data_IF_449196714202
#
_entry.id   IF_449196714202
#
_cell.length_a   1.000
_cell.length_b   1.000
_cell.length_c   1.000
_cell.angle_alpha   90.00
_cell.angle_beta   90.00
_cell.angle_gamma   90.00
#
_symmetry.space_group_name_H-M   'P 1'
#
loop_
_entity.id
_entity.type
_entity.pdbx_description
1 polymer ?
#
# COMPACT_ATOMS: atom_id res chain seq x y z
N UNK A 1 -8.23 10.82 10.34
CA UNK A 1 -7.29 11.49 9.68
C UNK A 1 -5.75 10.92 9.62
N UNK A 2 -4.71 10.60 9.14
CA UNK A 2 -3.59 9.46 8.98
C UNK A 2 -2.71 10.39 9.72
N UNK A 3 -1.77 9.36 10.65
CA UNK A 3 -1.03 10.12 11.74
C UNK A 3 0.23 10.73 10.59
N UNK A 4 0.36 10.75 9.03
CA UNK A 4 1.41 11.46 8.95
C UNK A 4 1.07 12.60 8.07
N UNK A 5 -0.30 12.46 8.57
CA UNK A 5 -1.02 14.37 7.51
C UNK A 5 -1.57 14.74 8.85
N UNK A 6 -1.91 14.63 10.01
CA UNK A 6 -1.83 14.95 11.09
C UNK A 6 -0.64 15.95 11.18
N UNK A 7 0.74 14.87 11.51
CA UNK A 7 1.55 15.63 11.72
C UNK A 7 2.47 16.78 10.77
N UNK A 8 2.31 16.46 9.71
CA UNK A 8 2.61 17.30 8.53
C UNK A 8 1.86 18.72 8.56
N UNK A 9 0.03 18.58 9.21
CA UNK A 9 -0.92 19.67 9.17
C UNK A 9 0.38 20.74 10.87
N UNK A 10 0.80 19.63 11.95
CA UNK A 10 0.81 20.50 12.92
C UNK A 10 2.21 21.33 12.42
N UNK A 11 3.09 20.80 11.93
CA UNK A 11 4.37 21.05 11.35
C UNK A 11 4.23 22.55 10.38
N UNK A 12 3.32 22.83 9.91
CA UNK A 12 3.22 23.60 8.69
C UNK A 12 2.22 24.56 9.05
N UNK A 13 1.43 24.46 10.37
CA UNK A 13 0.12 25.06 10.53
C UNK A 13 0.96 26.82 11.15
N UNK A 14 0.45 27.61 10.39
CA UNK A 14 0.96 29.12 10.35
C UNK A 14 1.53 29.41 9.04
N UNK A 15 1.90 28.14 8.45
CA UNK A 15 2.25 28.40 6.81
C UNK A 15 1.03 29.05 6.23
N UNK A 16 0.27 29.88 5.72
CA UNK A 16 -1.20 30.22 4.53
C UNK A 16 -0.71 29.19 3.34
N UNK A 17 0.40 29.42 2.60
CA UNK A 17 0.85 29.11 1.12
C UNK A 17 0.46 26.89 1.41
N UNK A 18 1.19 26.76 2.63
CA UNK A 18 1.40 25.06 3.05
C UNK A 18 -0.24 24.77 3.27
N UNK A 19 -0.53 25.68 3.99
CA UNK A 19 -2.29 25.25 4.36
C UNK A 19 -3.11 24.67 3.67
N UNK A 20 -3.06 26.10 2.50
CA UNK A 20 -4.04 25.83 1.18
C UNK A 20 -3.61 24.62 0.02
N UNK A 21 -1.82 24.00 -0.04
CA UNK A 21 -1.49 23.24 -0.78
C UNK A 21 -2.14 22.12 -0.10
N UNK A 22 -2.10 21.92 1.32
CA UNK A 22 -2.75 20.87 1.71
C UNK A 22 -4.33 20.57 1.76
N UNK A 23 -4.39 21.25 1.99
CA UNK A 23 -6.07 21.37 1.87
C UNK A 23 -7.16 20.76 0.00
N UNK A 24 -6.12 21.87 -0.83
CA UNK A 24 -6.10 21.29 -2.22
C UNK A 24 -5.64 19.55 -2.45
N UNK A 25 -4.64 19.49 -1.83
CA UNK A 25 -4.21 18.13 -1.42
C UNK A 25 -5.22 17.11 -1.25
N UNK A 26 -6.03 17.33 0.16
CA UNK A 26 -6.97 16.77 0.19
C UNK A 26 -8.22 16.45 -1.00
N UNK A 27 -8.45 17.71 -1.57
CA UNK A 27 -9.23 17.66 -2.65
C UNK A 27 -9.17 16.99 -4.06
N UNK A 28 -7.77 16.15 -3.67
CA UNK A 28 -7.29 15.28 -4.86
C UNK A 28 -6.15 16.38 -5.92
N UNK A 29 -5.92 17.58 -5.34
CA UNK A 29 -5.22 17.65 -6.70
C UNK A 29 -3.95 17.53 -6.24
N UNK A 30 -3.03 17.23 -7.77
CA UNK A 30 -1.94 16.03 -8.03
C UNK A 30 -1.29 17.59 -8.09
N UNK A 31 -1.17 18.70 -8.52
CA UNK A 31 -0.02 19.79 -8.55
C UNK A 31 0.14 20.34 -7.34
N UNK A 32 -0.90 20.44 -6.45
CA UNK A 32 -0.87 20.82 -5.23
C UNK A 32 -0.25 19.96 -4.13
N UNK A 33 -0.01 18.54 -4.98
CA UNK A 33 0.44 17.49 -3.84
C UNK A 33 2.23 17.89 -3.78
N UNK A 34 2.97 18.19 -5.19
CA UNK A 34 4.34 18.58 -5.46
C UNK A 34 4.17 20.02 -5.03
N UNK A 35 3.73 20.82 -5.02
CA UNK A 35 4.15 22.03 -3.62
C UNK A 35 3.86 21.70 -2.07
N UNK A 36 2.96 20.95 -1.79
CA UNK A 36 3.66 20.28 -0.61
C UNK A 36 4.04 19.52 0.19
N UNK A 37 4.64 18.82 -0.88
CA UNK A 37 6.15 18.28 -0.99
C UNK A 37 6.85 19.01 -1.20
N UNK A 38 7.58 20.64 -1.53
CA UNK A 38 8.15 21.28 -1.36
C UNK A 38 8.42 22.07 0.25
N UNK A 39 7.46 22.19 0.64
CA UNK A 39 7.05 22.73 1.79
C UNK A 39 7.43 22.05 3.12
N UNK A 40 7.04 20.42 3.03
CA UNK A 40 7.31 19.80 4.14
C UNK A 40 8.67 19.29 3.83
N UNK A 41 9.58 19.12 2.27
CA UNK A 41 11.02 19.41 2.13
C UNK A 41 11.97 20.42 3.13
N UNK A 42 11.22 21.71 3.47
CA UNK A 42 11.78 22.73 3.60
C UNK A 42 11.89 22.84 5.25
N UNK A 43 10.30 22.47 5.61
CA UNK A 43 9.99 21.87 7.10
C UNK A 43 11.49 21.03 7.93
N UNK A 44 11.42 20.11 6.96
CA UNK A 44 12.57 18.57 7.06
C UNK A 44 14.24 19.36 7.21
N UNK A 45 14.73 20.16 6.50
CA UNK A 45 15.50 20.91 6.35
C UNK A 45 15.83 21.85 8.10
N UNK A 46 14.75 22.44 8.51
CA UNK A 46 15.40 23.23 9.13
C UNK A 46 14.54 22.38 10.79
N UNK A 47 14.07 21.14 10.83
CA UNK A 47 13.98 20.15 12.30
C UNK A 47 14.38 18.84 11.81
N UNK A 48 15.37 18.17 12.15
CA UNK A 48 15.92 17.03 11.87
C UNK A 48 15.07 15.98 12.17
N UNK A 49 14.24 16.49 13.64
CA UNK A 49 13.45 15.42 14.57
C UNK A 49 12.28 15.05 13.31
N UNK A 50 11.83 16.13 13.24
CA UNK A 50 10.89 16.45 12.33
C UNK A 50 11.16 14.94 10.90
N UNK A 51 11.97 15.56 10.32
CA UNK A 51 12.32 14.88 9.41
C UNK A 51 12.48 13.64 9.67
N UNK A 52 13.09 13.30 10.80
CA UNK A 52 13.41 11.73 11.37
C UNK A 52 11.99 11.12 11.38
N UNK A 53 10.85 11.53 11.39
CA UNK A 53 9.70 11.02 12.47
C UNK A 53 9.03 10.87 10.93
N UNK A 54 9.01 11.60 9.83
CA UNK A 54 8.80 11.84 8.71
C UNK A 54 9.02 10.44 7.78
N UNK A 55 10.30 10.47 7.65
CA UNK A 55 11.19 9.28 7.34
C UNK A 55 10.64 7.89 7.84
N UNK A 56 10.40 7.80 9.02
CA UNK A 56 10.32 6.49 9.87
C UNK A 56 8.30 6.21 9.44
N UNK A 57 7.78 7.26 9.43
CA UNK A 57 6.45 6.88 9.01
C UNK A 57 6.28 6.52 7.39
N UNK A 58 7.26 7.15 6.94
CA UNK A 58 7.08 6.93 5.18
C UNK A 58 7.46 5.42 4.90
N UNK A 59 8.58 4.85 5.45
CA UNK A 59 9.08 3.53 5.72
C UNK A 59 7.97 2.80 6.08
N UNK A 60 7.44 2.95 6.96
CA UNK A 60 5.92 1.90 7.52
C UNK A 60 5.13 2.01 6.45
N UNK A 61 4.86 2.71 6.37
CA UNK A 61 3.70 2.72 4.86
C UNK A 61 4.18 1.76 3.98
N UNK A 62 5.18 1.96 3.26
CA UNK A 62 6.65 1.26 2.39
C UNK A 62 6.50 -0.55 2.92
N UNK A 63 6.82 -0.59 3.68
CA UNK A 63 7.01 -1.89 4.56
C UNK A 63 5.65 -2.13 4.56
N UNK A 64 4.30 -1.63 5.06
CA UNK A 64 2.66 -2.57 4.67
C UNK A 64 2.56 -2.77 3.86
N UNK A 65 2.70 -2.16 2.77
CA UNK A 65 2.28 -1.92 1.01
C UNK A 65 3.11 -3.61 0.95
N UNK A 66 4.35 -3.57 0.94
CA UNK A 66 5.04 -4.54 0.83
C UNK A 66 4.51 -5.69 1.44
N UNK A 67 4.18 -6.17 3.02
CA UNK A 67 3.29 -6.85 3.39
C UNK A 67 1.84 -7.77 2.78
N UNK A 68 1.05 -6.21 2.67
CA UNK A 68 -0.36 -6.90 2.11
C UNK A 68 0.15 -7.20 0.40
N UNK A 69 1.46 -6.90 -0.06
CA UNK A 69 1.56 -7.42 -1.25
C UNK A 69 1.52 -8.93 -1.73
N UNK A 70 2.41 -9.33 -0.47
CA UNK A 70 2.90 -10.80 -0.20
C UNK A 70 1.80 -11.47 0.11
N UNK A 71 0.84 -11.46 1.30
CA UNK A 71 -0.19 -11.62 1.61
C UNK A 71 -1.01 -11.78 0.48
N UNK A 72 -1.44 -11.22 -0.82
CA UNK A 72 -2.59 -11.12 -1.53
C UNK A 72 -1.84 -12.48 -2.43
N UNK A 73 -0.21 -12.25 -2.39
CA UNK A 73 0.80 -13.64 -3.39
C UNK A 73 0.53 -14.88 -2.97
N UNK A 74 0.54 -14.84 -1.47
CA UNK A 74 0.77 -16.09 -1.14
C UNK A 74 -1.03 -17.07 -0.57
N UNK A 75 -1.87 -16.11 -0.77
CA UNK A 75 -3.33 -15.86 -0.36
C UNK A 75 -3.82 -17.16 -2.03
N UNK A 76 -3.05 -16.15 -2.91
CA UNK A 76 -3.49 -16.69 -4.46
C UNK A 76 -2.89 -17.99 -4.86
N UNK A 77 -1.67 -18.14 -4.34
CA UNK A 77 -0.62 -19.37 -4.92
C UNK A 77 -1.58 -20.90 -3.85
N UNK A 78 -1.73 -20.30 -2.78
CA UNK A 78 -2.56 -21.16 -2.29
C UNK A 78 -4.15 -21.81 -2.29
N UNK A 79 -4.63 -20.97 -3.43
CA UNK A 79 -6.24 -21.04 -3.66
C UNK A 79 -5.68 -22.03 -5.07
N UNK A 80 -4.95 -21.40 -5.92
CA UNK A 80 -4.30 -22.01 -7.29
C UNK A 80 -3.79 -23.64 -6.83
N UNK A 81 -3.09 -23.62 -5.98
CA UNK A 81 -2.75 -25.25 -5.22
C UNK A 81 -3.58 -25.74 -5.19
N UNK A 82 -4.55 -25.51 -4.24
CA UNK A 82 -5.75 -26.14 -3.30
C UNK A 82 -6.81 -27.05 -5.20
N UNK A 83 -6.87 -25.66 -5.78
CA UNK A 83 -7.97 -25.95 -6.92
C UNK A 83 -7.40 -27.05 -8.02
N UNK A 84 -5.96 -27.11 -7.90
CA UNK A 84 -5.39 -27.86 -9.28
C UNK A 84 -4.70 -29.26 -8.64
N UNK A 85 -4.96 -29.61 -7.19
CA UNK A 85 -5.00 -30.76 -6.59
C UNK A 85 -6.39 -31.66 -6.47
N UNK A 86 -7.44 -30.75 -6.56
CA UNK A 86 -8.18 -31.21 -6.41
C UNK A 86 -8.78 -31.28 -7.55
N UNK A 87 -9.14 -30.61 -8.44
CA UNK A 87 -9.08 -31.39 -10.00
C UNK A 87 -8.37 -32.46 -10.37
N UNK A 88 -6.82 -32.30 -10.42
CA UNK A 88 -6.26 -33.68 -10.41
C UNK A 88 -6.43 -35.07 -9.81
N UNK A 89 -7.03 -34.51 -8.31
CA UNK A 89 -7.43 -35.69 -7.84
C UNK A 89 -8.63 -36.31 -8.21
N UNK A 90 -10.44 -34.92 -8.66
CA UNK A 90 -11.47 -35.78 -9.79
C UNK A 90 -11.12 -36.27 -10.76
N UNK A 91 -10.22 -35.98 -11.46
CA UNK A 91 -9.86 -36.11 -12.83
C UNK A 91 -9.56 -37.63 -13.08
N UNK A 92 -8.55 -38.27 -11.99
CA UNK A 92 -7.57 -39.33 -12.12
C UNK A 92 -8.76 -40.43 -11.26
N UNK A 93 -9.94 -40.08 -10.98
CA UNK A 93 -10.94 -41.24 -10.50
C UNK A 93 -11.66 -41.65 -11.21
N UNK A 94 -11.41 -40.86 -13.29
CA UNK A 94 -12.75 -40.72 -13.89
C UNK A 94 -12.38 -41.57 -15.31
N UNK A 95 -10.68 -42.17 -14.97
CA UNK A 95 -10.18 -42.90 -16.41
C UNK A 95 -10.14 -44.50 -16.10
N UNK A 96 -10.82 -44.85 -14.81
CA UNK A 96 -10.43 -46.16 -14.55
C UNK A 96 -11.57 -47.21 -15.13
N UNK A 97 -12.71 -46.89 -15.87
CA UNK A 97 -13.30 -47.78 -16.24
C UNK A 97 -13.98 -47.80 -17.69
N UNK A 98 -13.29 -47.85 -18.92
CA UNK A 98 -13.40 -48.91 -19.99
C UNK A 98 -14.01 -50.36 -20.21
N UNK A 99 -15.01 -50.50 -19.99
CA UNK A 99 -15.42 -52.16 -20.13
C UNK A 99 -15.55 -52.58 -21.60
N UNK A 100 -14.76 -53.73 -21.67
CA UNK A 100 -14.59 -53.91 -23.05
C UNK A 100 -15.47 -55.38 -23.10
N UNK A 101 -16.45 -54.77 -24.41
CA UNK A 101 -17.78 -55.73 -24.24
C UNK A 101 -17.30 -56.39 -25.69
N UNK A 102 -17.17 -58.42 -25.36
CA UNK A 102 -17.45 -59.05 -26.20
C UNK A 102 -18.04 -60.36 -25.39
#
# INVERSE_FOLDING_TARGET
MDNLRKMIWDKLRGNPKAEKAMMAVEQGSNQELDRLAVYVQDAMEDDQQFASEIKAIAKEIHAGKLQENISMTQNNRNNTIKNQTQLQAEKSFVDGIHYHNY
#
